data_IF_059508278704
#
_entry.id   IF_059508278704
#
_cell.length_a   1.000
_cell.length_b   1.000
_cell.length_c   1.000
_cell.angle_alpha   90.00
_cell.angle_beta   90.00
_cell.angle_gamma   90.00
#
_symmetry.space_group_name_H-M   'P 1'
#
loop_
_entity.id
_entity.type
_entity.pdbx_description
1 polymer ?
#
# COMPACT_ATOMS: atom_id res chain seq x y z
N UNK A 1 -37.31 -9.00 -9.40
CA UNK A 1 -37.37 -10.44 -8.42
C UNK A 1 -38.38 -10.29 -7.84
N UNK A 2 -38.00 -11.90 -7.78
CA UNK A 2 -39.44 -12.32 -6.70
C UNK A 2 -38.50 -12.69 -5.53
N UNK A 3 -39.40 -13.50 -4.42
CA UNK A 3 -38.86 -13.16 -3.09
C UNK A 3 -37.58 -14.40 -2.65
N UNK A 4 -37.61 -15.38 -4.11
CA UNK A 4 -36.92 -16.07 -3.67
C UNK A 4 -35.44 -16.15 -4.46
N UNK A 5 -35.54 -15.22 -5.94
CA UNK A 5 -34.67 -14.72 -6.23
C UNK A 5 -33.60 -13.62 -5.32
N UNK A 6 -34.58 -13.32 -4.42
CA UNK A 6 -33.81 -12.31 -3.73
C UNK A 6 -32.60 -13.11 -2.71
N UNK A 7 -33.67 -13.71 -2.18
CA UNK A 7 -32.85 -15.07 -0.83
C UNK A 7 -31.59 -15.52 -1.17
N UNK A 8 -31.73 -16.29 -2.84
CA UNK A 8 -30.93 -16.92 -3.27
C UNK A 8 -29.75 -16.06 -3.31
N UNK A 9 -29.93 -14.89 -4.04
CA UNK A 9 -28.88 -13.79 -3.86
C UNK A 9 -28.21 -13.26 -2.53
N UNK A 10 -28.80 -13.17 -1.69
CA UNK A 10 -28.48 -12.84 -0.11
C UNK A 10 -27.42 -14.23 0.24
N UNK A 11 -28.11 -15.15 0.15
CA UNK A 11 -27.18 -16.17 0.07
C UNK A 11 -25.79 -16.30 -0.69
N UNK A 12 -25.30 -15.89 -1.85
CA UNK A 12 -24.44 -15.65 -2.52
C UNK A 12 -23.70 -14.91 -2.08
N UNK A 13 -24.49 -13.74 -1.88
CA UNK A 13 -23.53 -12.47 -1.18
C UNK A 13 -22.99 -13.16 0.06
N UNK A 14 -23.54 -13.38 1.07
CA UNK A 14 -23.34 -13.90 2.44
C UNK A 14 -21.88 -14.79 2.70
N UNK A 15 -22.21 -16.07 1.36
CA UNK A 15 -21.02 -16.95 0.85
C UNK A 15 -20.12 -16.42 0.59
N UNK A 16 -20.33 -15.25 0.21
CA UNK A 16 -18.87 -14.50 -0.53
C UNK A 16 -18.14 -13.32 0.46
N UNK A 17 -18.71 -13.33 1.68
CA UNK A 17 -18.23 -12.69 3.17
C UNK A 17 -18.70 -11.37 2.74
N UNK A 18 -19.55 -11.19 1.87
CA UNK A 18 -20.63 -9.85 2.17
C UNK A 18 -21.60 -9.50 2.80
N UNK A 19 -21.54 -8.41 3.73
CA UNK A 19 -22.29 -8.55 4.58
C UNK A 19 -23.86 -7.06 3.95
N UNK A 20 -24.75 -7.40 3.17
CA UNK A 20 -25.64 -6.39 2.67
C UNK A 20 -27.23 -6.03 3.38
N UNK A 21 -27.90 -5.45 4.30
CA UNK A 21 -28.72 -5.93 5.04
C UNK A 21 -30.30 -5.38 4.04
N UNK A 22 -30.04 -4.88 2.90
CA UNK A 22 -30.89 -4.24 1.47
C UNK A 22 -30.10 -4.55 0.16
N UNK A 23 -30.68 -5.40 -0.58
CA UNK A 23 -30.36 -5.11 -1.61
C UNK A 23 -30.83 -4.21 -2.70
N UNK A 24 -29.69 -3.32 -3.60
CA UNK A 24 -30.38 -2.43 -4.24
C UNK A 24 -29.97 -2.51 -5.54
N UNK A 25 -30.66 -2.32 -6.85
CA UNK A 25 -30.75 -2.44 -8.22
C UNK A 25 -30.06 -1.83 -9.12
N UNK A 26 -29.60 -1.72 -9.85
CA UNK A 26 -29.19 -0.57 -10.92
C UNK A 26 -28.17 0.57 -10.34
N UNK A 27 -27.04 0.25 -9.48
CA UNK A 27 -25.79 0.80 -9.34
C UNK A 27 -25.39 0.20 -8.84
N UNK A 28 -23.76 0.56 -8.68
CA UNK A 28 -22.89 -0.19 -7.71
C UNK A 28 -22.70 0.26 -6.50
N UNK A 29 -23.02 -0.72 -5.48
CA UNK A 29 -23.11 -0.44 -4.03
C UNK A 29 -21.86 -0.66 -2.98
N UNK A 30 -21.83 -0.18 -2.28
CA UNK A 30 -20.68 -0.63 -1.26
C UNK A 30 -21.41 -0.99 -0.02
N UNK A 31 -20.76 -2.11 0.36
CA UNK A 31 -21.20 -3.10 2.01
C UNK A 31 -20.15 -3.34 2.29
N UNK A 32 -20.39 -4.21 3.36
CA UNK A 32 -19.32 -4.43 4.73
C UNK A 32 -18.62 -6.02 3.84
N UNK A 33 -17.16 -6.30 4.37
CA UNK A 33 -17.52 -7.21 4.67
C UNK A 33 -17.18 -8.12 5.87
N UNK A 34 -17.11 -9.54 6.17
CA UNK A 34 -17.48 -10.30 7.48
C UNK A 34 -15.41 -10.00 8.11
N UNK A 35 -14.88 -9.52 7.17
CA UNK A 35 -13.38 -9.06 7.67
C UNK A 35 -13.35 -7.52 8.41
N UNK A 36 -14.65 -6.78 7.65
CA UNK A 36 -13.95 -5.48 8.19
C UNK A 36 -14.07 -5.03 9.22
N UNK A 37 -13.27 -4.15 9.86
CA UNK A 37 -13.22 -3.69 11.24
C UNK A 37 -14.06 -2.37 10.92
N UNK A 38 -14.94 -2.39 12.24
CA UNK A 38 -15.33 -0.61 12.15
C UNK A 38 -16.28 -0.15 10.92
N UNK A 39 -16.35 1.31 10.27
CA UNK A 39 -17.03 1.58 9.25
C UNK A 39 -16.46 1.35 8.25
N UNK A 40 -15.16 0.23 7.99
CA UNK A 40 -15.04 -0.16 6.63
C UNK A 40 -15.54 -0.37 6.10
N UNK A 41 -16.06 -0.32 4.37
CA UNK A 41 -17.04 -0.76 3.20
C UNK A 41 -16.07 -1.58 2.56
N UNK A 42 -15.17 -2.75 2.11
CA UNK A 42 -14.44 -3.00 1.22
C UNK A 42 -15.22 -4.29 0.00
N UNK A 43 -16.54 -4.87 0.56
CA UNK A 43 -17.29 -4.96 -0.10
C UNK A 43 -17.74 -4.22 -1.43
N UNK A 44 -18.44 -4.77 -2.23
CA UNK A 44 -19.25 -4.00 -3.65
C UNK A 44 -19.99 -5.27 -3.91
N UNK A 45 -21.14 -4.52 -5.02
CA UNK A 45 -22.05 -5.66 -5.83
C UNK A 45 -22.70 -4.73 -6.68
N UNK A 46 -23.10 -5.27 -7.85
CA UNK A 46 -23.84 -4.63 -8.89
C UNK A 46 -25.05 -6.05 -9.29
N UNK A 47 -26.37 -5.53 -9.23
CA UNK A 47 -27.21 -6.39 -9.62
C UNK A 47 -27.72 -5.46 -10.84
N UNK A 48 -27.91 -6.34 -11.80
CA UNK A 48 -28.49 -6.24 -13.11
C UNK A 48 -30.25 -6.85 -13.19
N UNK A 49 -31.43 -6.51 -13.09
CA UNK A 49 -32.81 -6.91 -12.68
C UNK A 49 -33.86 -6.60 -13.94
N UNK A 50 -33.13 -6.84 -15.21
CA UNK A 50 -33.49 -6.75 -16.38
C UNK A 50 -34.17 -8.44 -16.99
N UNK A 51 -34.01 -8.47 -17.87
CA UNK A 51 -34.43 -9.18 -18.31
C UNK A 51 -33.79 -11.00 -18.03
N UNK A 52 -33.11 -10.83 -18.01
CA UNK A 52 -31.87 -11.50 -17.33
C UNK A 52 -31.53 -10.56 -15.46
N UNK A 53 -31.58 -11.57 -14.80
CA UNK A 53 -31.13 -11.09 -13.54
C UNK A 53 -29.92 -11.44 -13.29
N UNK A 54 -28.86 -10.24 -12.89
CA UNK A 54 -27.41 -10.99 -12.65
C UNK A 54 -26.77 -10.00 -11.74
N UNK A 55 -26.03 -10.32 -10.78
CA UNK A 55 -25.59 -9.50 -9.70
C UNK A 55 -23.58 -9.97 -10.44
N UNK A 56 -23.12 -9.03 -10.01
CA UNK A 56 -21.05 -8.89 -10.12
C UNK A 56 -21.47 -8.08 -9.04
N UNK A 57 -20.18 -9.19 -7.91
CA UNK A 57 -19.61 -8.68 -6.58
C UNK A 57 -18.43 -9.36 -6.34
N UNK A 58 -18.03 -8.81 -5.06
CA UNK A 58 -16.32 -8.88 -4.57
C UNK A 58 -15.97 -8.33 -3.33
N UNK A 59 -15.05 -8.14 -3.10
CA UNK A 59 -14.21 -7.61 -1.96
C UNK A 59 -12.80 -6.85 -2.70
N UNK A 60 -12.78 -5.50 -2.75
CA UNK A 60 -11.50 -4.84 -3.16
C UNK A 60 -10.68 -5.15 -2.52
N UNK A 61 -10.36 -5.63 -1.40
CA UNK A 61 -9.07 -5.71 0.27
C UNK A 61 -8.32 -7.44 -1.00
N UNK A 62 -9.04 -8.47 -0.89
CA UNK A 62 -9.15 -9.60 -1.05
C UNK A 62 -8.62 -9.79 -2.78
N UNK A 63 -9.93 -8.82 -3.62
CA UNK A 63 -9.32 -9.02 -4.97
C UNK A 63 -10.41 -9.96 -5.76
N UNK A 64 -11.41 -11.17 -4.59
CA UNK A 64 -12.15 -11.63 -4.75
C UNK A 64 -13.51 -10.97 -5.25
N UNK A 65 -13.59 -12.19 -6.56
CA UNK A 65 -14.68 -11.99 -7.42
C UNK A 65 -16.11 -12.95 -7.78
N UNK A 66 -16.96 -12.36 -7.72
CA UNK A 66 -18.03 -13.61 -8.64
C UNK A 66 -18.91 -12.61 -9.48
N UNK A 67 -19.93 -13.66 -10.05
CA UNK A 67 -21.04 -13.67 -10.75
C UNK A 67 -22.10 -14.72 -10.49
N UNK A 68 -23.07 -14.08 -9.64
CA UNK A 68 -24.12 -14.58 -9.94
C UNK A 68 -25.71 -14.64 -10.99
N UNK A 69 -26.01 -15.42 -11.42
CA UNK A 69 -27.22 -15.37 -12.48
C UNK A 69 -28.49 -15.57 -11.74
N UNK A 70 -29.47 -15.30 -12.10
CA UNK A 70 -31.15 -15.59 -11.64
C UNK A 70 -31.20 -17.22 -12.07
N UNK A 71 -31.62 -18.28 -11.45
CA UNK A 71 -32.39 -19.67 -12.01
C UNK A 71 -30.92 -20.18 -12.50
N UNK A 72 -30.13 -20.09 -12.61
CA UNK A 72 -28.59 -20.87 -12.54
C UNK A 72 -28.27 -21.44 -13.69
N UNK A 73 -29.23 -22.02 -14.63
CA UNK A 73 -29.37 -22.62 -16.28
C UNK A 73 -29.58 -21.70 -16.71
N UNK A 74 -28.00 -21.19 -17.89
CA UNK A 74 -27.98 -20.06 -18.88
C UNK A 74 -28.10 -20.29 -19.92
N UNK A 75 -29.44 -20.05 -20.79
CA UNK A 75 -29.29 -20.58 -21.87
C UNK A 75 -28.25 -20.11 -22.85
N UNK A 76 -27.92 -20.31 -24.01
CA UNK A 76 -27.03 -19.57 -24.60
C UNK A 76 -27.02 -17.73 -25.39
N UNK A 77 -27.96 -18.08 -25.44
CA UNK A 77 -28.35 -16.25 -25.63
C UNK A 77 -28.01 -15.70 -24.45
N UNK A 78 -28.71 -16.16 -22.98
CA UNK A 78 -28.69 -15.36 -21.63
C UNK A 78 -27.22 -15.47 -21.46
N UNK A 79 -26.21 -15.97 -22.06
CA UNK A 79 -24.37 -16.16 -21.85
C UNK A 79 -24.05 -14.84 -22.19
N UNK A 80 -24.35 -14.65 -23.40
CA UNK A 80 -24.10 -13.20 -23.87
C UNK A 80 -24.21 -12.02 -23.13
N UNK A 81 -25.57 -11.93 -23.22
CA UNK A 81 -26.52 -11.31 -22.46
C UNK A 81 -25.36 -10.85 -20.52
N UNK A 82 -25.07 -12.35 -19.90
CA UNK A 82 -24.50 -11.82 -18.91
C UNK A 82 -22.82 -11.90 -19.18
N UNK A 83 -22.47 -11.92 -20.02
CA UNK A 83 -21.09 -11.53 -20.45
C UNK A 83 -20.95 -9.94 -20.68
N UNK A 84 -21.82 -9.65 -21.11
CA UNK A 84 -22.13 -7.82 -21.59
C UNK A 84 -22.11 -7.06 -19.97
N UNK A 85 -23.10 -7.72 -19.44
CA UNK A 85 -23.17 -7.05 -17.96
C UNK A 85 -22.30 -7.25 -16.84
N UNK A 86 -21.51 -8.12 -17.29
CA UNK A 86 -20.35 -8.58 -16.42
C UNK A 86 -18.97 -7.60 -17.08
N UNK A 87 -18.76 -7.05 -18.04
CA UNK A 87 -18.32 -6.45 -18.98
C UNK A 87 -18.66 -4.90 -18.30
N UNK A 88 -19.94 -4.27 -18.51
CA UNK A 88 -20.71 -3.11 -17.69
C UNK A 88 -20.04 -3.35 -16.34
N UNK A 89 -20.35 -3.91 -15.50
CA UNK A 89 -20.00 -3.91 -14.40
C UNK A 89 -18.70 -3.42 -14.02
N UNK A 90 -17.54 -4.45 -15.54
CA UNK A 90 -16.35 -3.78 -15.09
C UNK A 90 -16.03 -2.60 -15.18
N UNK A 91 -16.44 -2.80 -16.32
CA UNK A 91 -16.75 -0.88 -16.84
C UNK A 91 -17.09 0.62 -16.01
N UNK A 92 -18.00 0.22 -14.91
CA UNK A 92 -18.56 1.04 -14.13
C UNK A 92 -17.56 0.77 -12.73
N UNK A 93 -16.93 -0.22 -12.22
CA UNK A 93 -16.51 -0.49 -10.91
C UNK A 93 -15.25 0.28 -11.48
N UNK A 94 -14.48 0.14 -12.76
CA UNK A 94 -13.50 1.00 -13.21
C UNK A 94 -13.43 2.74 -13.20
N UNK A 95 -14.64 3.02 -13.45
CA UNK A 95 -14.63 4.45 -13.77
C UNK A 95 -15.53 4.99 -12.21
N UNK A 96 -15.44 4.32 -11.02
CA UNK A 96 -15.40 4.79 -9.89
C UNK A 96 -14.44 4.45 -9.31
N UNK A 97 -13.58 3.57 -9.64
CA UNK A 97 -11.90 3.71 -8.66
C UNK A 97 -11.28 4.94 -9.14
N UNK A 98 -11.01 5.20 -10.60
CA UNK A 98 -10.42 6.04 -11.60
C UNK A 98 -11.14 7.88 -10.74
N UNK A 99 -12.64 8.18 -10.54
CA UNK A 99 -13.30 9.04 -9.91
C UNK A 99 -12.42 9.49 -8.26
N UNK A 100 -12.29 8.03 -7.53
CA UNK A 100 -11.57 7.93 -6.23
C UNK A 100 -10.14 8.41 -6.19
N UNK A 101 -9.44 8.00 -7.15
CA UNK A 101 -8.30 7.93 -7.28
C UNK A 101 -8.33 9.88 -7.74
N UNK A 102 -8.78 10.17 -8.70
CA UNK A 102 -8.37 12.16 -8.84
C UNK A 102 -8.81 12.33 -7.46
N UNK A 103 -10.16 12.24 -7.02
CA UNK A 103 -10.63 12.75 -5.72
C UNK A 103 -9.45 12.17 -4.45
N UNK A 104 -8.80 11.27 -4.77
CA UNK A 104 -7.94 11.39 -3.37
C UNK A 104 -6.42 11.87 -4.55
N UNK A 105 -6.22 11.90 -5.14
CA UNK A 105 -4.99 12.77 -5.80
C UNK A 105 -4.82 14.36 -5.34
N UNK A 106 -6.12 15.00 -5.37
CA UNK A 106 -6.08 16.42 -5.37
C UNK A 106 -6.10 16.88 -3.55
N UNK A 107 -6.35 15.60 -2.62
CA UNK A 107 -5.88 15.64 -1.10
C UNK A 107 -5.24 15.41 -0.98
N UNK A 108 -3.94 14.51 -1.19
CA UNK A 108 -2.74 14.59 -1.29
C UNK A 108 -1.79 15.46 -1.82
N UNK A 109 -2.15 16.22 -3.06
CA UNK A 109 -1.84 17.72 -3.55
C UNK A 109 -2.11 18.59 -2.02
N UNK A 110 -3.03 19.19 -1.40
CA UNK A 110 -3.14 19.61 -0.81
C UNK A 110 -2.12 19.34 0.48
N UNK A 111 -2.32 17.94 1.07
CA UNK A 111 -1.53 17.74 2.11
C UNK A 111 -0.15 18.38 1.86
N UNK A 112 0.51 18.13 0.81
CA UNK A 112 1.80 18.08 0.32
C UNK A 112 2.20 19.92 0.58
N UNK A 113 1.09 20.55 0.13
CA UNK A 113 1.25 21.97 0.17
C UNK A 113 1.46 22.26 1.60
N UNK A 114 0.73 21.61 2.63
CA UNK A 114 0.90 22.07 3.89
C UNK A 114 2.52 21.56 4.52
N UNK A 115 2.62 20.46 3.72
CA UNK A 115 4.55 19.68 4.55
C UNK A 115 5.46 20.98 3.95
N UNK A 116 6.93 20.98 4.79
CA UNK A 116 7.86 21.54 4.54
C UNK A 116 8.78 21.21 4.54
N UNK A 117 10.45 21.27 3.50
CA UNK A 117 11.32 20.23 4.22
C UNK A 117 11.88 19.68 5.42
N UNK A 118 12.41 18.86 6.08
CA UNK A 118 12.53 18.28 7.07
C UNK A 118 13.82 19.28 7.59
N UNK A 119 13.18 19.95 8.98
CA UNK A 119 14.44 20.95 9.47
C UNK A 119 14.95 20.32 10.66
N UNK A 120 16.10 21.06 10.71
CA UNK A 120 17.38 20.63 11.95
C UNK A 120 16.81 20.65 12.97
N UNK A 121 16.64 20.14 13.76
CA UNK A 121 15.90 19.78 15.13
C UNK A 121 14.42 19.77 15.11
N UNK A 122 13.88 19.76 13.79
CA UNK A 122 12.06 19.47 14.00
C UNK A 122 12.28 17.98 14.27
N UNK A 123 10.82 18.01 14.83
CA UNK A 123 10.85 16.21 15.51
C UNK A 123 10.72 15.17 14.51
N UNK A 124 10.94 15.11 12.99
CA UNK A 124 11.16 14.42 11.95
C UNK A 124 12.71 14.25 12.05
N UNK A 125 13.34 15.27 12.53
CA UNK A 125 14.99 15.05 12.47
C UNK A 125 15.34 14.80 14.01
N UNK A 126 15.00 14.96 14.45
CA UNK A 126 14.76 14.42 16.26
C UNK A 126 14.65 12.90 15.74
N UNK A 127 13.70 12.72 15.16
CA UNK A 127 13.11 11.15 15.54
C UNK A 127 14.29 10.39 14.53
N UNK A 128 14.97 10.63 13.20
CA UNK A 128 15.84 10.06 12.48
C UNK A 128 17.36 10.00 13.35
N UNK A 129 17.56 11.01 14.19
CA UNK A 129 18.64 10.75 14.43
C UNK A 129 18.40 10.07 15.56
N UNK A 130 17.63 9.88 16.83
CA UNK A 130 17.43 9.13 17.44
C UNK A 130 17.63 7.07 16.88
N UNK A 131 17.28 7.71 16.22
CA UNK A 131 17.80 6.42 15.27
C UNK A 131 19.45 5.94 14.71
N UNK A 132 20.00 6.93 15.08
CA UNK A 132 21.37 6.73 14.13
C UNK A 132 21.13 6.62 12.75
N UNK A 133 19.81 7.60 12.09
CA UNK A 133 19.85 7.90 10.61
C UNK A 133 19.88 9.31 10.89
N UNK A 134 21.20 9.78 9.92
CA UNK A 134 21.07 11.32 9.63
C UNK A 134 20.75 11.13 8.55
N UNK A 135 20.15 13.26 8.32
CA UNK A 135 18.73 13.65 7.30
C UNK A 135 19.17 13.35 6.12
N UNK A 136 18.31 12.18 5.49
CA UNK A 136 18.64 12.06 4.06
C UNK A 136 18.36 13.66 3.00
N UNK A 137 19.39 13.26 1.97
CA UNK A 137 19.52 14.42 1.51
C UNK A 137 18.70 13.80 0.52
N UNK A 138 17.11 13.91 0.39
CA UNK A 138 15.89 13.54 -0.46
C UNK A 138 14.94 14.46 -0.37
N UNK A 139 14.13 14.39 -1.24
CA UNK A 139 12.88 15.17 -1.60
C UNK A 139 11.83 14.29 -1.41
N UNK A 140 11.92 13.33 -0.94
CA UNK A 140 11.11 11.78 -0.75
C UNK A 140 10.43 11.91 0.06
N UNK A 141 11.29 12.29 1.63
CA UNK A 141 10.40 12.97 2.91
C UNK A 141 10.47 14.61 2.94
N UNK A 142 9.61 14.45 3.97
CA UNK A 142 8.95 15.71 4.50
C UNK A 142 8.46 15.75 6.06
N UNK A 143 7.72 17.26 6.38
CA UNK A 143 8.01 17.03 7.75
C UNK A 143 6.34 18.07 7.46
N UNK A 144 5.43 17.63 8.68
CA UNK A 144 3.77 18.16 8.71
C UNK A 144 4.21 18.76 10.19
N UNK A 145 4.09 19.98 10.65
CA UNK A 145 4.32 20.15 11.92
C UNK A 145 3.17 20.06 13.03
N UNK A 146 2.03 20.13 12.27
CA UNK A 146 0.77 19.65 12.95
C UNK A 146 -0.59 18.95 12.19
N UNK A 147 -0.33 17.26 11.73
CA UNK A 147 -1.28 16.90 11.46
C UNK A 147 -2.47 16.36 12.24
N UNK A 148 -3.45 16.52 11.93
CA UNK A 148 -4.72 15.94 12.76
C UNK A 148 -4.42 14.33 12.29
N UNK A 149 -4.35 13.42 13.48
CA UNK A 149 -4.56 11.98 13.54
C UNK A 149 -6.30 11.26 13.43
N UNK A 150 -6.72 10.87 12.67
CA UNK A 150 -8.18 10.71 12.34
C UNK A 150 -8.40 9.29 12.74
N UNK A 151 -9.19 8.88 13.64
CA UNK A 151 -9.59 7.37 13.73
C UNK A 151 -11.35 7.76 13.75
N UNK A 152 -11.44 6.71 12.22
CA UNK A 152 -12.67 7.03 11.74
C UNK A 152 -13.34 7.95 11.42
N UNK A 153 -14.22 8.67 11.62
CA UNK A 153 -14.82 9.75 11.32
C UNK A 153 -14.29 10.57 12.43
N UNK A 154 -13.52 11.19 13.61
CA UNK A 154 -13.01 11.75 14.47
C UNK A 154 -11.48 11.63 14.41
N UNK A 155 -11.32 12.89 14.65
CA UNK A 155 -10.16 13.74 15.43
C UNK A 155 -9.75 12.97 16.25
N UNK A 156 -8.69 12.20 16.75
CA UNK A 156 -8.01 12.02 18.23
C UNK A 156 -7.11 13.42 18.70
N UNK A 157 -6.30 13.67 18.06
CA UNK A 157 -5.53 15.07 18.26
C UNK A 157 -4.34 14.95 17.60
N UNK A 158 -3.75 16.05 17.05
CA UNK A 158 -3.06 16.54 16.19
C UNK A 158 -1.26 16.62 16.32
N UNK A 159 -0.57 15.88 15.68
CA UNK A 159 0.93 15.77 15.83
C UNK A 159 1.85 16.05 14.74
N UNK A 160 2.83 16.57 15.20
CA UNK A 160 3.96 16.29 13.90
C UNK A 160 3.54 14.98 13.41
N UNK A 161 4.38 15.03 11.60
CA UNK A 161 4.48 14.07 10.99
C UNK A 161 5.75 14.11 10.50
N UNK A 162 6.27 12.50 9.90
CA UNK A 162 7.12 12.25 8.76
C UNK A 162 6.04 11.72 7.81
N UNK A 163 6.22 12.71 6.64
CA UNK A 163 5.41 12.52 5.13
C UNK A 163 6.47 12.08 4.22
N UNK A 164 6.29 10.44 3.94
CA UNK A 164 6.81 10.30 2.75
C UNK A 164 6.19 9.97 1.13
N UNK A 165 6.36 10.79 -0.11
CA UNK A 165 5.91 10.37 -0.77
C UNK A 165 5.85 8.94 -1.60
N UNK A 166 4.90 8.34 -1.89
CA UNK A 166 5.21 7.12 -2.66
C UNK A 166 4.55 7.53 -3.57
N UNK A 167 5.52 6.98 -4.99
CA UNK A 167 5.69 6.78 -6.00
C UNK A 167 5.37 5.89 -6.74
N UNK A 168 4.54 5.84 -7.94
CA UNK A 168 4.80 4.83 -9.49
C UNK A 168 5.89 5.12 -9.66
N UNK A 169 6.54 3.79 -10.71
CA UNK A 169 7.49 3.89 -11.87
C UNK A 169 7.44 4.73 -12.52
N UNK A 170 6.97 5.78 -12.97
CA UNK A 170 6.35 6.92 -13.18
C UNK A 170 6.73 8.41 -12.69
N UNK A 171 6.60 7.94 -11.66
CA UNK A 171 6.93 9.00 -10.56
C UNK A 171 5.65 9.59 -10.21
N UNK A 172 4.47 9.74 -10.53
CA UNK A 172 3.35 9.80 -10.26
C UNK A 172 3.22 9.73 -8.88
N UNK A 173 2.76 10.38 -7.89
CA UNK A 173 2.20 10.65 -6.60
C UNK A 173 0.90 9.66 -6.41
N UNK A 174 1.29 8.58 -5.76
CA UNK A 174 -0.22 7.27 -5.53
C UNK A 174 -0.69 7.78 -4.37
N UNK A 175 -0.09 7.87 -3.16
CA UNK A 175 0.09 7.96 -1.86
C UNK A 175 0.87 8.62 -0.93
N UNK A 176 0.37 9.15 0.06
CA UNK A 176 1.58 9.53 1.41
C UNK A 176 1.46 8.56 2.57
N UNK A 177 2.25 8.52 3.02
CA UNK A 177 2.87 7.54 3.84
C UNK A 177 3.13 8.46 5.20
N UNK A 178 2.61 8.55 6.25
CA UNK A 178 2.66 9.29 7.41
C UNK A 178 2.68 8.24 8.21
N UNK A 179 4.01 9.19 9.77
CA UNK A 179 4.41 8.38 10.90
C UNK A 179 4.06 9.95 11.41
N UNK A 180 3.32 9.34 12.69
CA UNK A 180 3.00 10.39 13.36
C UNK A 180 3.81 10.37 14.65
N UNK A 181 4.48 11.67 14.78
CA UNK A 181 5.48 11.72 16.01
C UNK A 181 5.35 12.44 17.32
N UNK A 182 5.67 13.06 18.11
CA UNK A 182 5.73 13.73 19.52
C UNK A 182 6.87 15.11 18.58
N UNK A 183 6.59 16.13 19.78
CA UNK A 183 7.43 16.93 19.44
C UNK A 183 9.16 16.66 19.41
N UNK A 184 9.23 15.57 20.50
CA UNK A 184 10.48 15.25 20.49
C UNK A 184 11.24 14.23 19.71
N UNK A 185 10.74 14.08 18.83
CA UNK A 185 10.67 12.93 18.29
C UNK A 185 10.74 11.64 18.23
N UNK A 186 10.13 11.20 19.00
CA UNK A 186 9.62 9.98 19.21
C UNK A 186 7.99 9.30 18.40
N UNK A 187 7.89 8.53 18.25
CA UNK A 187 6.51 7.91 17.53
C UNK A 187 5.67 8.12 18.95
N UNK A 188 4.42 8.72 18.10
CA UNK A 188 3.18 9.01 19.11
C UNK A 188 2.72 7.94 19.55
N UNK A 189 1.82 8.06 20.82
CA UNK A 189 1.49 7.23 21.37
C UNK A 189 -0.51 7.34 20.91
N UNK A 190 -0.63 6.53 19.46
CA UNK A 190 -1.98 6.77 18.67
C UNK A 190 -1.69 5.41 18.47
N UNK A 191 -2.92 4.32 18.15
CA UNK A 191 -3.44 3.12 17.73
C UNK A 191 -2.95 2.41 16.45
N UNK A 192 -2.93 3.57 15.21
CA UNK A 192 -1.49 2.96 14.26
C UNK A 192 -0.90 4.46 13.91
N UNK A 193 0.47 3.72 14.64
CA UNK A 193 1.43 5.39 14.22
C UNK A 193 1.53 5.27 12.72
N UNK A 194 1.68 4.47 12.56
CA UNK A 194 2.29 4.41 11.07
C UNK A 194 1.04 4.48 9.99
N UNK A 195 0.40 5.16 9.21
CA UNK A 195 -0.94 5.52 8.07
C UNK A 195 -0.16 6.12 6.50
N UNK A 196 -1.08 5.03 5.54
CA UNK A 196 -0.98 5.31 4.36
C UNK A 196 -2.45 6.38 4.73
N UNK A 197 -2.57 7.60 3.00
CA UNK A 197 -3.67 8.35 3.13
C UNK A 197 -4.35 7.08 1.89
N UNK A 198 -5.84 7.73 1.13
CA UNK A 198 -6.54 7.18 0.15
C UNK A 198 -5.83 7.54 -0.92
N UNK A 199 -5.13 6.05 -1.71
CA UNK A 199 -4.28 6.08 -2.54
C UNK A 199 -5.02 6.85 -4.11
N UNK A 200 -4.45 7.36 -5.09
CA UNK A 200 -4.49 8.10 -6.15
C UNK A 200 -4.55 7.52 -7.30
N UNK A 201 -3.88 6.17 -6.88
CA UNK A 201 -3.18 4.73 -7.97
C UNK A 201 -3.21 3.73 -7.44
N UNK A 202 -2.84 2.39 -8.08
CA UNK A 202 -2.41 1.81 -7.86
C UNK A 202 -1.11 1.46 -6.94
N UNK A 203 -1.31 0.86 -5.80
CA UNK A 203 0.12 0.96 -5.08
C UNK A 203 0.94 -0.27 -5.62
N UNK A 204 0.61 -1.28 -6.41
CA UNK A 204 1.62 -2.12 -7.15
C UNK A 204 2.82 -2.08 -7.51
N UNK A 205 4.28 -1.97 -6.80
CA UNK A 205 5.31 -1.66 -7.69
C UNK A 205 5.49 -0.21 -7.03
N UNK A 206 4.64 0.83 -6.23
CA UNK A 206 5.11 2.16 -5.80
C UNK A 206 5.71 1.81 -4.68
N UNK A 207 6.35 2.75 -4.55
CA UNK A 207 7.75 3.02 -3.49
C UNK A 207 8.01 4.51 -2.83
N UNK A 208 8.83 4.58 -2.34
CA UNK A 208 9.63 5.40 -1.05
C UNK A 208 10.52 5.84 -2.17
N UNK A 209 10.68 6.58 -2.71
CA UNK A 209 12.11 6.73 -3.68
C UNK A 209 13.24 7.68 -2.32
N UNK A 210 13.81 6.97 -1.65
CA UNK A 210 14.60 7.84 -1.08
C UNK A 210 15.97 8.26 -1.51
N UNK A 211 16.64 7.32 -2.20
CA UNK A 211 17.93 7.76 -3.04
C UNK A 211 17.76 7.29 -4.68
N UNK A 212 18.45 8.08 -5.15
CA UNK A 212 18.89 7.63 -6.79
C UNK A 212 19.85 6.30 -7.02
N UNK A 213 19.39 5.47 -7.72
CA UNK A 213 20.18 3.93 -8.57
C UNK A 213 22.11 4.74 -8.51
N UNK A 214 23.22 4.37 -8.19
CA UNK A 214 24.16 4.83 -8.40
C UNK A 214 25.08 3.67 -8.48
N UNK A 215 25.98 3.86 -9.51
CA UNK A 215 27.36 2.62 -9.95
C UNK A 215 27.85 2.32 -8.79
N UNK A 216 28.02 1.12 -8.91
CA UNK A 216 28.98 0.39 -7.51
C UNK A 216 30.53 0.15 -8.11
N UNK A 217 31.52 -0.70 -7.74
CA UNK A 217 32.80 -0.42 -7.98
C UNK A 217 33.11 -1.38 -9.10
N UNK A 218 32.21 -2.22 -9.41
CA UNK A 218 31.99 -2.41 -10.52
C UNK A 218 31.79 -2.59 -11.50
N UNK A 219 30.96 -0.90 -11.69
CA UNK A 219 30.16 -0.24 -12.81
C UNK A 219 29.04 -1.41 -13.20
N UNK A 220 28.27 -1.57 -12.21
CA UNK A 220 27.07 -2.06 -12.17
C UNK A 220 25.87 -0.96 -11.27
N UNK A 221 24.96 -0.61 -12.39
CA UNK A 221 24.03 -0.10 -11.04
C UNK A 221 22.76 -0.71 -10.31
N UNK A 222 22.98 -0.16 -8.69
CA UNK A 222 22.82 -0.66 -7.99
C UNK A 222 21.75 0.22 -6.90
N UNK A 223 20.48 -0.80 -6.46
CA UNK A 223 19.96 0.02 -5.84
C UNK A 223 18.72 -1.08 -4.67
N UNK A 224 19.04 -0.52 -3.23
CA UNK A 224 18.39 -1.30 -2.44
C UNK A 224 16.84 -1.29 -2.05
N UNK A 225 16.26 -1.82 -1.62
CA UNK A 225 15.16 -2.26 -1.34
C UNK A 225 14.80 -2.87 -0.15
N UNK A 226 13.73 -2.18 0.50
CA UNK A 226 13.26 -2.58 2.20
C UNK A 226 11.93 -2.08 1.83
N UNK A 227 10.97 -3.18 3.29
CA UNK A 227 9.79 -3.16 3.45
C UNK A 227 9.62 -1.81 4.07
N UNK A 228 10.44 -1.02 4.96
CA UNK A 228 9.90 -0.09 5.56
C UNK A 228 11.21 1.33 5.69
N UNK A 229 10.72 2.64 6.05
CA UNK A 229 11.47 3.54 5.54
C UNK A 229 12.88 3.15 6.63
N UNK A 230 12.75 3.16 7.95
CA UNK A 230 13.79 3.39 8.83
C UNK A 230 15.27 2.41 8.55
N UNK A 231 14.10 0.71 8.20
CA UNK A 231 14.86 -0.18 7.60
C UNK A 231 15.79 0.05 6.56
N UNK A 232 15.41 0.63 5.60
CA UNK A 232 15.85 0.68 4.34
C UNK A 232 16.80 2.16 4.45
N UNK A 233 16.61 3.56 5.68
CA UNK A 233 18.03 4.21 5.41
C UNK A 233 18.89 3.68 6.07
N UNK A 234 18.85 2.95 7.07
CA UNK A 234 19.62 2.58 8.62
C UNK A 234 20.81 1.22 7.22
N UNK A 235 20.32 0.49 6.97
CA UNK A 235 20.96 -0.53 5.67
C UNK A 235 21.54 0.32 4.77
N UNK A 236 20.72 1.71 4.22
CA UNK A 236 21.82 2.64 3.71
C UNK A 236 23.09 3.24 3.96
N UNK A 237 22.58 3.40 5.29
CA UNK A 237 23.83 4.25 6.17
C UNK A 237 25.47 3.10 6.74
N UNK A 238 24.76 1.65 6.48
CA UNK A 238 25.93 0.54 7.04
C UNK A 238 26.16 -0.12 5.76
N UNK A 239 25.59 0.24 4.47
CA UNK A 239 26.58 -0.28 2.63
C UNK A 239 26.70 0.70 2.22
N UNK A 240 26.20 1.95 2.74
CA UNK A 240 26.25 2.72 1.34
C UNK A 240 25.72 2.86 -0.23
N UNK A 241 25.03 2.46 -0.21
CA UNK A 241 23.84 1.57 -1.03
C UNK A 241 22.57 2.63 -1.61
N UNK A 242 21.82 3.33 -2.16
CA UNK A 242 21.11 4.05 -2.02
C UNK A 242 20.07 3.23 -2.24
N UNK A 243 18.56 3.81 -1.31
CA UNK A 243 17.47 2.61 -1.16
C UNK A 243 16.04 3.08 -1.67
N UNK A 244 15.09 2.60 -1.79
CA UNK A 244 13.73 2.82 -1.59
C UNK A 244 13.12 2.00 -0.42
N UNK A 245 12.10 2.46 -0.27
CA UNK A 245 10.81 1.48 0.86
C UNK A 245 9.66 1.46 0.22
N UNK A 246 9.80 -0.21 -0.12
CA UNK A 246 8.37 -0.46 -0.33
C UNK A 246 6.50 -0.26 0.11
N UNK A 247 7.25 0.07 1.05
CA UNK A 247 5.70 0.41 2.05
C UNK A 247 5.10 -0.62 3.33
N UNK A 248 5.33 -1.82 2.35
CA UNK A 248 4.79 -2.99 3.31
C UNK A 248 5.10 -4.53 2.43
N UNK A 249 4.74 -5.69 3.23
CA UNK A 249 5.60 -6.58 2.55
C UNK A 249 5.14 -7.05 1.19
N UNK A 250 3.95 -6.81 1.31
CA UNK A 250 3.12 -7.03 0.25
C UNK A 250 3.22 -5.76 -1.23
N UNK A 251 3.81 -4.85 -1.18
CA UNK A 251 4.30 -4.05 -1.83
C UNK A 251 6.02 -4.42 -2.48
N UNK A 252 6.86 -5.01 -1.18
CA UNK A 252 8.47 -5.21 -1.58
C UNK A 252 8.09 -6.63 -2.52
N UNK A 253 6.85 -7.43 -2.50
CA UNK A 253 6.83 -8.61 -3.45
C UNK A 253 6.35 -8.35 -4.73
N UNK A 254 5.42 -6.82 -5.28
CA UNK A 254 5.16 -6.31 -6.24
C UNK A 254 6.44 -5.10 -6.57
N UNK A 255 7.78 -5.58 -6.27
CA UNK A 255 8.44 -4.35 -6.64
C UNK A 255 9.44 -4.16 -7.99
N UNK A 256 9.76 -3.36 -8.45
CA UNK A 256 10.15 -3.60 -9.89
C UNK A 256 11.33 -1.83 -9.64
N UNK A 257 12.53 -2.69 -10.24
CA UNK A 257 13.24 -1.69 -10.03
C UNK A 257 13.22 -0.80 -11.24
N UNK A 258 14.22 0.65 -11.56
CA UNK A 258 13.82 1.20 -12.34
C UNK A 258 15.12 -0.18 -13.95
N UNK A 259 14.53 0.35 -15.28
CA UNK A 259 15.21 -0.62 -15.96
C UNK A 259 16.79 -0.36 -16.06
N UNK A 260 17.54 0.85 -16.00
CA UNK A 260 18.53 1.32 -15.38
C UNK A 260 19.33 0.19 -14.34
N UNK A 261 18.80 -0.09 -13.38
CA UNK A 261 19.67 -1.08 -11.96
C UNK A 261 19.69 -2.46 -12.65
N UNK A 262 20.90 -2.91 -12.33
CA UNK A 262 21.44 -4.57 -12.41
C UNK A 262 21.28 -4.84 -11.34
N UNK A 263 21.61 -4.68 -10.58
CA UNK A 263 21.71 -5.14 -9.38
C UNK A 263 20.64 -4.93 -8.21
N UNK A 264 19.94 -5.36 -7.47
CA UNK A 264 18.82 -5.11 -6.31
C UNK A 264 19.47 -5.77 -5.30
N UNK A 265 19.41 -5.28 -4.08
CA UNK A 265 20.10 -5.58 -2.70
C UNK A 265 18.62 -5.64 -2.13
N UNK A 266 17.99 -6.82 -1.63
CA UNK A 266 16.41 -6.77 -0.76
C UNK A 266 17.21 -6.82 0.16
N UNK A 267 16.69 -5.71 1.54
CA UNK A 267 17.44 -5.24 2.71
C UNK A 267 15.88 -5.82 3.49
N UNK A 268 16.37 -7.07 4.42
CA UNK A 268 14.77 -7.55 4.80
C UNK A 268 15.53 -7.82 6.54
N UNK A 269 14.44 -7.15 7.43
CA UNK A 269 14.52 -7.38 8.85
C UNK A 269 15.06 -8.94 9.13
N UNK A 270 15.87 -9.11 10.38
CA UNK A 270 15.89 -10.09 11.11
C UNK A 270 14.76 -10.51 12.48
N UNK A 271 13.32 -10.88 11.91
CA UNK A 271 12.28 -11.13 12.85
C UNK A 271 11.59 -12.39 12.87
N UNK A 272 11.13 -13.11 13.98
CA UNK A 272 10.47 -14.12 13.88
C UNK A 272 9.36 -14.18 13.24
N UNK A 273 8.44 -13.57 12.76
CA UNK A 273 7.65 -13.86 12.03
C UNK A 273 7.89 -13.85 10.55
N UNK A 274 9.08 -14.05 10.10
CA UNK A 274 9.60 -14.47 8.48
C UNK A 274 8.73 -13.77 7.62
N UNK A 275 8.01 -12.34 7.83
CA UNK A 275 6.66 -12.13 6.52
C UNK A 275 7.50 -11.79 6.01
N UNK A 276 8.93 -10.27 6.35
CA UNK A 276 9.57 -9.75 5.44
C UNK A 276 10.51 -10.23 4.52
N UNK A 277 10.93 -11.38 5.74
CA UNK A 277 12.37 -12.50 4.97
C UNK A 277 11.53 -12.82 3.30
N UNK A 278 10.37 -13.58 3.77
CA UNK A 278 9.57 -14.32 2.54
C UNK A 278 9.27 -13.73 1.52
N UNK A 279 9.30 -11.82 2.18
CA UNK A 279 8.55 -11.34 1.05
C UNK A 279 9.82 -11.03 0.32
N UNK A 280 11.05 -10.70 0.71
CA UNK A 280 12.14 -9.90 0.27
C UNK A 280 12.09 -11.27 -0.83
N UNK A 281 12.93 -12.58 -0.31
CA UNK A 281 13.05 -13.40 -1.40
C UNK A 281 12.39 -13.84 -2.29
N UNK A 282 10.83 -14.05 -2.15
CA UNK A 282 9.78 -13.75 -3.51
C UNK A 282 10.10 -13.27 -4.39
N UNK A 283 10.76 -12.04 -3.86
CA UNK A 283 10.81 -11.02 -4.73
C UNK A 283 11.92 -10.70 -5.73
N UNK A 284 13.04 -11.00 -4.71
CA UNK A 284 14.66 -11.54 -5.49
C UNK A 284 14.59 -13.03 -6.48
N UNK A 285 13.84 -13.56 -6.20
CA UNK A 285 13.64 -14.46 -7.22
C UNK A 285 12.85 -14.38 -8.20
N UNK A 286 11.48 -13.57 -8.18
CA UNK A 286 10.93 -13.01 -8.94
C UNK A 286 11.99 -12.11 -9.96
N UNK A 287 13.03 -11.02 -9.27
CA UNK A 287 13.77 -10.22 -10.20
C UNK A 287 14.78 -11.08 -10.46
N UNK A 288 15.21 -12.17 -10.32
CA UNK A 288 16.03 -13.36 -11.16
C UNK A 288 15.78 -13.75 -12.45
N UNK A 289 14.41 -14.04 -12.04
CA UNK A 289 13.80 -14.36 -13.38
C UNK A 289 13.57 -13.34 -14.40
N UNK A 290 13.52 -11.94 -14.50
CA UNK A 290 13.01 -11.08 -14.64
C UNK A 290 14.57 -10.97 -15.54
N UNK A 291 15.80 -11.01 -15.41
CA UNK A 291 16.66 -10.73 -15.71
C UNK A 291 17.84 -9.61 -15.18
N UNK A 292 17.28 -9.41 -13.40
CA UNK A 292 18.02 -8.66 -12.65
C UNK A 292 18.89 -9.55 -11.72
N UNK A 293 20.42 -8.92 -11.97
CA UNK A 293 21.10 -9.50 -10.09
C UNK A 293 20.12 -9.35 -8.66
N UNK A 294 20.25 -10.04 -7.84
CA UNK A 294 19.34 -9.65 -6.89
C UNK A 294 20.33 -10.33 -5.59
N UNK A 295 20.52 -9.78 -4.34
CA UNK A 295 20.99 -10.17 -2.90
C UNK A 295 20.14 -9.86 -2.10
N UNK A 296 19.64 -10.97 -1.63
CA UNK A 296 18.87 -10.83 -0.03
C UNK A 296 20.29 -10.64 0.79
N UNK A 297 19.83 -9.40 1.60
CA UNK A 297 20.71 -9.00 2.96
C UNK A 297 19.66 -9.14 3.96
N UNK A 298 20.22 -9.51 5.13
CA UNK A 298 19.81 -9.90 6.23
C UNK A 298 20.89 -10.02 7.53
N UNK A 299 20.40 -9.11 8.65
CA UNK A 299 20.99 -8.55 9.96
C UNK A 299 21.84 -10.34 10.30
N UNK A 300 23.08 -10.68 10.63
CA UNK A 300 23.44 -11.97 11.30
C UNK A 300 22.69 -11.94 12.21
N UNK A 301 22.25 -10.80 13.15
CA UNK A 301 21.32 -11.26 14.83
C UNK A 301 20.32 -10.81 14.42
N UNK A 302 19.28 -11.48 15.29
CA UNK A 302 17.97 -11.47 15.58
C UNK A 302 17.65 -9.48 15.53
N UNK A 303 16.30 -9.02 14.86
CA UNK A 303 16.56 -7.66 14.99
C UNK A 303 16.57 -6.72 13.70
N UNK A 304 16.25 -6.03 13.83
CA UNK A 304 16.34 -4.72 12.15
C UNK A 304 17.51 -4.29 12.48
N UNK A 305 17.32 -3.68 11.10
CA UNK A 305 19.00 -2.97 10.14
C UNK A 305 19.05 -1.89 11.77
N UNK A 306 18.15 -1.40 11.94
CA UNK A 306 18.71 -0.04 12.46
C UNK A 306 19.36 -0.16 13.70
N UNK A 307 18.92 -1.52 14.56
CA UNK A 307 19.27 -2.09 16.17
C UNK A 307 20.82 -2.53 15.32
N UNK A 308 21.44 -2.93 14.39
CA UNK A 308 22.09 -2.99 14.07
C UNK A 308 23.22 -1.91 13.59
N UNK A 309 22.47 -1.11 12.91
CA UNK A 309 23.08 0.78 12.91
C UNK A 309 23.60 1.19 14.05
N UNK A 310 22.62 0.85 15.53
CA UNK A 310 22.76 1.94 16.57
C UNK A 310 23.84 0.73 17.03
N UNK A 311 24.17 -0.50 17.37
CA UNK A 311 25.00 -1.28 17.90
C UNK A 311 26.49 -1.05 17.47
N UNK A 312 26.91 -0.62 15.89
CA UNK A 312 27.62 -0.44 15.41
C UNK A 312 28.53 1.04 15.58
N UNK A 313 27.36 2.22 16.06
CA UNK A 313 27.87 3.30 16.45
C UNK A 313 28.32 3.73 17.74
N UNK A 314 27.83 2.24 18.82
CA UNK A 314 28.03 2.65 20.07
C UNK A 314 29.33 1.86 20.17
N UNK A 315 29.23 1.19 19.39
CA UNK A 315 30.66 0.03 19.54
C UNK A 315 31.63 1.20 18.96
N UNK A 316 31.90 2.50 18.71
CA UNK A 316 32.97 3.06 18.16
C UNK A 316 33.82 4.07 18.82
#
# INVERSE_FOLDING_TARGET
MNIQQLTDLENALLAAGLIVDRIECGRLVRCKTVDDKGQKRSGWYRVFDGAVIVATFGDWRTGNKGVWVAGGDVSLTDRQAVEALARQAKAERLAEQERQYQANAERLEILLQECKPIQPGGAVAQYLNGRGIPLPNTNALMQHDRLPYWEGAKVLGYYPAMIAKVTDAAGRLVNLHRTYLTPDGKKADVPIVKKLCGSAGSMAGASIKLGEPVLNKRGEMILGVAEGIETALAASCLFGVPVWAAVSAHGLKSFTPPPKVQHVYLLADNDESGTGQQAADDCGKRLIRKGFAASLVIPDSVGDWNDELLARRAGV
#
